data_IF_137681626983
#
_entry.id   IF_137681626983
#
_cell.length_a   1.000
_cell.length_b   1.000
_cell.length_c   1.000
_cell.angle_alpha   90.00
_cell.angle_beta   90.00
_cell.angle_gamma   90.00
#
_symmetry.space_group_name_H-M   'P 1'
#
loop_
_entity.id
_entity.type
_entity.pdbx_description
1 polymer ?
#
# COMPACT_ATOMS: atom_id res chain seq x y z
N UNK A 1 3.55 -8.28 -1.56
CA UNK A 1 4.12 -7.27 -2.74
C UNK A 1 4.98 -7.44 -3.98
N UNK A 2 6.07 -8.01 -3.40
CA UNK A 2 7.30 -8.58 -3.98
C UNK A 2 7.60 -8.91 -5.26
N UNK A 3 6.58 -10.51 -5.71
CA UNK A 3 6.41 -11.26 -6.56
C UNK A 3 5.54 -9.75 -8.19
N UNK A 4 4.56 -9.32 -7.16
CA UNK A 4 3.88 -8.33 -8.64
C UNK A 4 4.41 -7.05 -9.26
N UNK A 5 5.24 -6.72 -8.51
CA UNK A 5 6.27 -5.34 -8.69
C UNK A 5 7.64 -6.45 -9.73
N UNK A 6 8.39 -6.67 -9.20
CA UNK A 6 8.78 -7.77 -9.77
C UNK A 6 8.77 -8.25 -11.34
N UNK A 7 7.35 -8.63 -11.23
CA UNK A 7 6.91 -9.20 -12.79
C UNK A 7 6.76 -8.17 -13.67
N UNK A 8 5.90 -6.99 -12.76
CA UNK A 8 5.42 -5.69 -13.75
C UNK A 8 6.72 -4.99 -14.16
N UNK A 9 8.04 -5.07 -13.42
CA UNK A 9 9.54 -4.47 -14.38
C UNK A 9 10.31 -5.55 -15.17
N UNK A 10 9.87 -6.96 -15.14
CA UNK A 10 10.23 -7.42 -16.06
C UNK A 10 9.46 -7.47 -17.51
N UNK A 11 8.02 -6.74 -17.11
CA UNK A 11 7.49 -7.01 -18.46
C UNK A 11 7.63 -5.18 -18.78
N UNK A 12 8.76 -4.70 -18.15
CA UNK A 12 8.85 -3.32 -18.74
C UNK A 12 7.64 -2.08 -18.51
N UNK A 13 6.62 -2.44 -17.46
CA UNK A 13 5.53 -1.41 -17.53
C UNK A 13 5.94 -0.61 -16.48
N UNK A 14 6.95 -0.70 -15.52
CA UNK A 14 7.12 0.29 -14.34
C UNK A 14 8.29 0.71 -14.58
N UNK A 15 8.39 1.73 -15.31
CA UNK A 15 9.69 2.74 -15.70
C UNK A 15 10.10 3.32 -14.27
N UNK A 16 11.48 3.38 -14.00
CA UNK A 16 11.64 4.49 -13.09
C UNK A 16 11.01 4.34 -12.03
N UNK A 17 10.06 5.55 -10.97
CA UNK A 17 8.93 5.18 -10.10
C UNK A 17 7.69 5.38 -10.41
N UNK A 18 7.60 4.52 -11.93
CA UNK A 18 6.52 4.68 -12.35
C UNK A 18 5.71 3.42 -11.89
N UNK A 19 4.31 3.13 -11.67
CA UNK A 19 3.57 2.01 -11.07
C UNK A 19 3.45 2.33 -9.62
N UNK A 20 2.24 1.84 -9.20
CA UNK A 20 1.64 2.06 -7.79
C UNK A 20 1.03 0.58 -7.54
N UNK A 21 1.27 0.14 -6.53
CA UNK A 21 0.51 -1.28 -5.81
C UNK A 21 0.47 -0.90 -4.52
N UNK A 22 -1.08 -0.83 -4.10
CA UNK A 22 -1.67 -1.13 -2.93
C UNK A 22 -2.55 -2.55 -2.84
N UNK A 23 -2.27 -2.71 -1.67
CA UNK A 23 -3.37 -4.34 -0.84
C UNK A 23 -3.39 -4.22 0.43
N UNK A 24 -4.98 -4.05 0.61
CA UNK A 24 -5.76 -4.04 1.74
C UNK A 24 -5.21 -5.68 1.94
N UNK A 25 -4.99 -5.37 3.91
CA UNK A 25 -4.74 -6.55 4.60
C UNK A 25 -6.29 -6.34 5.95
N UNK A 26 -6.31 -7.97 6.04
CA UNK A 26 -6.80 -8.31 7.55
C UNK A 26 -6.32 -8.14 8.54
N UNK A 27 -6.30 -7.76 9.91
CA UNK A 27 -6.12 -7.28 10.78
C UNK A 27 -4.97 -9.00 11.31
N UNK A 28 -5.68 -10.20 11.23
CA UNK A 28 -5.04 -11.25 11.48
C UNK A 28 -3.92 -11.58 10.31
N UNK A 29 -3.88 -10.75 9.37
CA UNK A 29 -2.48 -10.64 8.22
C UNK A 29 -1.37 -10.67 8.57
N UNK A 30 -1.69 -9.40 9.63
CA UNK A 30 -0.32 -8.36 10.55
C UNK A 30 -0.27 -8.56 11.69
N UNK A 31 -1.15 -9.48 12.30
CA UNK A 31 -0.95 -9.78 13.98
C UNK A 31 0.38 -10.40 14.29
N UNK A 32 0.93 -11.32 13.52
CA UNK A 32 2.24 -12.62 14.31
C UNK A 32 3.18 -11.21 14.00
N UNK A 33 3.55 -10.45 13.42
CA UNK A 33 4.40 -9.31 13.21
C UNK A 33 4.30 -8.13 13.82
N UNK A 34 3.49 -7.99 15.18
CA UNK A 34 2.79 -6.90 15.89
C UNK A 34 4.74 -6.30 16.43
N UNK A 35 5.52 -6.74 16.63
CA UNK A 35 6.68 -6.83 17.75
C UNK A 35 7.83 -6.50 16.60
N UNK A 36 7.41 -6.56 15.35
CA UNK A 36 8.38 -5.27 14.32
C UNK A 36 8.32 -4.03 13.71
N UNK A 37 6.72 -3.92 14.76
CA UNK A 37 6.08 -2.62 14.24
C UNK A 37 6.94 -1.56 14.93
N UNK A 38 6.96 -0.09 13.98
CA UNK A 38 7.81 1.30 14.43
C UNK A 38 6.91 1.37 15.90
N UNK A 39 7.72 2.17 17.14
CA UNK A 39 6.57 2.58 18.35
C UNK A 39 6.13 3.52 18.06
N UNK A 40 6.73 4.28 16.92
CA UNK A 40 6.46 6.03 16.84
C UNK A 40 5.51 6.37 15.03
N UNK A 41 4.36 6.09 14.73
CA UNK A 41 3.87 6.08 13.52
C UNK A 41 3.52 7.26 13.46
N UNK A 42 4.03 8.43 11.91
CA UNK A 42 3.79 9.24 11.15
C UNK A 42 2.10 9.31 11.03
N UNK A 43 1.35 9.49 11.39
CA UNK A 43 -0.13 10.75 11.09
C UNK A 43 -0.91 9.90 10.32
N UNK A 44 -1.38 8.63 9.55
CA UNK A 44 -2.11 8.23 8.74
C UNK A 44 -3.61 9.07 9.07
N UNK A 45 -4.17 10.01 8.34
CA UNK A 45 -5.58 10.25 8.12
C UNK A 45 -6.66 9.12 7.99
N UNK A 46 -7.54 8.33 9.04
CA UNK A 46 -7.85 7.33 8.54
C UNK A 46 -9.72 7.96 7.67
N UNK A 47 -9.65 7.37 6.28
CA UNK A 47 -11.08 8.12 5.78
C UNK A 47 -12.33 6.90 6.48
N UNK A 48 -13.33 7.78 6.28
CA UNK A 48 -14.30 6.87 6.37
C UNK A 48 -15.00 5.46 5.55
N UNK A 49 -13.99 5.44 4.32
CA UNK A 49 -14.06 4.42 3.38
C UNK A 49 -13.08 3.36 4.30
N UNK A 50 -12.29 4.12 4.53
CA UNK A 50 -11.15 2.46 5.15
C UNK A 50 -11.68 1.77 6.53
N UNK A 51 -12.45 2.47 7.27
CA UNK A 51 -13.15 1.81 8.15
C UNK A 51 -14.18 0.63 8.11
N UNK A 52 -14.72 0.30 6.91
CA UNK A 52 -15.77 -0.45 6.76
C UNK A 52 -16.26 -1.72 6.68
N UNK A 53 -16.11 -2.82 7.55
CA UNK A 53 -16.19 -4.35 7.30
C UNK A 53 -16.66 -4.64 6.18
N UNK A 54 -16.74 -4.67 5.02
CA UNK A 54 -17.95 -5.33 3.41
C UNK A 54 -17.53 -4.08 2.80
N UNK A 55 -16.59 -3.03 2.64
CA UNK A 55 -16.15 -2.40 1.70
C UNK A 55 -14.52 -2.22 1.42
N UNK A 56 -13.99 -2.05 0.36
CA UNK A 56 -12.74 -3.17 0.17
C UNK A 56 -12.13 -1.10 0.67
N UNK A 57 -10.85 -1.06 1.57
CA UNK A 57 -10.38 -0.17 1.94
C UNK A 57 -9.66 0.26 1.27
N UNK A 58 -9.75 1.31 0.31
CA UNK A 58 -8.65 1.69 -0.87
C UNK A 58 -8.15 2.52 -0.30
N UNK A 59 -6.56 2.09 -0.20
CA UNK A 59 -5.02 2.46 0.05
C UNK A 59 -4.98 3.36 -0.63
N UNK A 60 -5.62 4.80 -1.44
CA UNK A 60 -4.58 5.23 -2.39
C UNK A 60 -4.01 6.13 -1.89
N UNK A 61 -2.68 5.85 -1.98
CA UNK A 61 -1.47 6.86 -2.07
C UNK A 61 -1.52 7.32 -3.40
N UNK A 62 -2.24 8.20 -3.16
CA UNK A 62 -1.72 9.11 -5.03
C UNK A 62 -0.57 10.17 -4.95
N UNK A 63 0.39 9.41 -4.83
CA UNK A 63 1.41 10.51 -5.00
C UNK A 63 1.55 11.18 -6.73
N UNK A 64 0.93 12.48 -6.80
CA UNK A 64 1.29 12.99 -7.91
C UNK A 64 2.81 13.17 -8.40
N UNK A 65 2.81 12.17 -9.38
CA UNK A 65 3.91 12.47 -9.92
C UNK A 65 3.80 14.36 -10.86
N UNK A 66 4.86 14.63 -10.09
CA UNK A 66 5.20 16.08 -10.47
C UNK A 66 6.50 15.51 -11.58
N UNK A 67 6.34 15.03 -13.25
CA UNK A 67 6.60 15.04 -14.33
C UNK A 67 6.89 16.76 -14.55
N UNK A 68 8.65 16.76 -14.58
CA UNK A 68 8.80 17.94 -15.36
C UNK A 68 8.04 18.90 -16.54
#
# INVERSE_FOLDING_TARGET
MIKATSDAWLKGWDERNGGNLTLRLDEADIEPYAADFHAQTALYRPQPADANPGQPAVYRHRLRQILP
#
